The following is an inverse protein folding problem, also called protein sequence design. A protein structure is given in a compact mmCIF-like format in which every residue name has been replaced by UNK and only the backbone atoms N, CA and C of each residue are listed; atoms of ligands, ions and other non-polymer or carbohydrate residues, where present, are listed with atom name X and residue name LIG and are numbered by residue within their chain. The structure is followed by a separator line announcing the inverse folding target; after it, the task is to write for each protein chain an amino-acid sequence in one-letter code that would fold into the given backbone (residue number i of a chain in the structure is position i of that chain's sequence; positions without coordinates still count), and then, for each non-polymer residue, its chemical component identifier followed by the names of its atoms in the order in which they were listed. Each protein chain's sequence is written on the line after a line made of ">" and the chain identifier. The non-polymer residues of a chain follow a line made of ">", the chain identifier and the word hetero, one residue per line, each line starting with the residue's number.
data_IF_745255565621
#
_entry.id   IF_745255565621
#
_cell.length_a   1.000
_cell.length_b   1.000
_cell.length_c   1.000
_cell.angle_alpha   90.00
_cell.angle_beta   90.00
_cell.angle_gamma   90.00
#
_symmetry.space_group_name_H-M   'P 1'
#
loop_
_entity.id
_entity.type
_entity.pdbx_description
1 polymer ?
#
# COMPACT_ATOMS: atom_id res chain seq x y z
N UNK A 1 -11.68 -9.67 -11.10
CA UNK A 1 -11.15 -10.73 -10.27
C UNK A 1 -11.80 -11.82 -11.25
N UNK A 2 -13.26 -11.96 -11.49
CA UNK A 2 -14.07 -13.11 -12.02
C UNK A 2 -13.97 -13.33 -13.49
N UNK A 3 -13.68 -12.32 -14.00
CA UNK A 3 -13.70 -11.78 -15.25
C UNK A 3 -12.25 -12.22 -15.99
N UNK A 4 -10.74 -11.93 -14.89
CA UNK A 4 -9.62 -12.82 -15.05
C UNK A 4 -9.31 -13.84 -15.02
N UNK A 5 -10.05 -14.89 -14.27
CA UNK A 5 -10.27 -16.33 -14.04
C UNK A 5 -10.98 -16.85 -15.22
N UNK A 6 -12.25 -15.77 -16.14
CA UNK A 6 -13.07 -16.92 -16.92
C UNK A 6 -11.99 -16.51 -18.65
N UNK A 7 -11.96 -15.51 -18.45
CA UNK A 7 -10.97 -15.20 -19.59
C UNK A 7 -9.60 -15.69 -19.57
N UNK A 8 -9.08 -16.32 -18.57
CA UNK A 8 -7.62 -16.51 -18.60
C UNK A 8 -7.98 -18.16 -18.09
N UNK A 9 -9.01 -18.81 -18.31
CA UNK A 9 -9.68 -20.10 -18.51
C UNK A 9 -8.78 -20.94 -17.30
N UNK A 10 -9.15 -20.12 -16.24
CA UNK A 10 -8.24 -20.59 -15.00
C UNK A 10 -9.29 -21.57 -13.88
N UNK A 11 -9.10 -22.92 -14.02
CA UNK A 11 -9.97 -23.97 -13.24
C UNK A 11 -9.23 -24.73 -12.32
N UNK A 12 -7.34 -24.85 -12.56
CA UNK A 12 -6.52 -25.40 -11.39
C UNK A 12 -5.50 -24.31 -11.30
N UNK A 13 -4.47 -24.33 -10.38
CA UNK A 13 -3.15 -23.91 -10.56
C UNK A 13 -2.87 -22.47 -10.37
N UNK A 14 -1.82 -21.55 -10.91
CA UNK A 14 -1.75 -20.59 -10.57
C UNK A 14 -2.91 -19.28 -10.66
N UNK A 15 -3.13 -18.53 -9.77
CA UNK A 15 -4.22 -17.56 -9.62
C UNK A 15 -3.77 -16.13 -11.14
N UNK A 16 -2.83 -15.62 -11.08
CA UNK A 16 -1.58 -14.81 -11.34
C UNK A 16 -0.89 -15.13 -12.33
N UNK A 17 -0.84 -15.60 -13.48
CA UNK A 17 0.15 -16.15 -14.97
C UNK A 17 0.47 -14.82 -15.65
N UNK A 18 1.40 -14.92 -16.09
CA UNK A 18 2.72 -14.25 -16.99
C UNK A 18 1.59 -14.78 -18.34
N UNK A 19 1.88 -12.90 -19.25
CA UNK A 19 0.87 -12.63 -20.42
C UNK A 19 1.93 -12.94 -21.68
N UNK A 20 1.87 -13.20 -22.45
CA UNK A 20 3.38 -12.98 -23.62
C UNK A 20 2.56 -12.30 -24.29
N UNK A 21 3.87 -11.47 -25.27
CA UNK A 21 3.57 -10.68 -26.23
C UNK A 21 2.46 -10.83 -27.39
N UNK A 22 2.13 -12.19 -27.31
CA UNK A 22 0.81 -12.45 -28.03
C UNK A 22 -0.01 -12.50 -27.30
N UNK A 23 -0.71 -12.28 -26.45
CA UNK A 23 -1.60 -11.92 -25.57
C UNK A 23 -2.33 -13.51 -24.74
N UNK A 24 -1.37 -14.38 -24.98
CA UNK A 24 -1.55 -15.83 -24.39
C UNK A 24 -1.43 -15.95 -22.77
N UNK A 25 -2.01 -16.52 -21.97
CA UNK A 25 -1.76 -16.40 -20.62
C UNK A 25 -0.99 -17.99 -20.77
N UNK A 26 -0.15 -17.89 -20.11
CA UNK A 26 0.76 -19.09 -19.79
C UNK A 26 0.38 -20.04 -18.88
N UNK A 27 0.80 -21.53 -18.24
CA UNK A 27 0.23 -21.99 -16.94
C UNK A 27 0.97 -21.87 -16.08
N UNK A 28 2.24 -21.72 -16.35
CA UNK A 28 3.35 -20.96 -14.93
C UNK A 28 2.96 -19.95 -14.07
N UNK A 29 3.01 -20.21 -12.85
CA UNK A 29 2.84 -19.02 -11.63
C UNK A 29 3.71 -17.20 -12.31
N UNK A 30 3.17 -16.31 -12.43
CA UNK A 30 3.60 -15.27 -12.43
C UNK A 30 4.94 -14.89 -11.57
N UNK A 31 6.03 -14.18 -12.45
CA UNK A 31 7.31 -13.96 -11.70
C UNK A 31 7.17 -13.00 -10.64
N UNK A 32 7.45 -13.36 -9.30
CA UNK A 32 7.28 -12.09 -8.21
C UNK A 32 7.94 -10.83 -8.78
N UNK A 33 8.97 -10.58 -9.34
CA UNK A 33 8.96 -9.26 -10.14
C UNK A 33 8.97 -8.81 -11.14
N UNK A 34 7.71 -9.64 -12.06
CA UNK A 34 7.21 -8.94 -13.01
C UNK A 34 6.04 -7.55 -12.38
N UNK A 35 5.75 -7.58 -10.91
CA UNK A 35 5.06 -6.80 -10.16
C UNK A 35 5.85 -5.56 -9.98
N UNK A 36 6.66 -5.67 -9.41
CA UNK A 36 8.24 -4.71 -9.56
C UNK A 36 8.23 -3.48 -10.69
N UNK A 37 8.24 -4.69 -11.87
CA UNK A 37 8.62 -3.94 -13.14
C UNK A 37 6.93 -3.66 -14.02
N UNK A 38 5.83 -4.11 -13.49
CA UNK A 38 4.71 -3.09 -13.79
C UNK A 38 4.53 -1.50 -13.03
N UNK A 39 4.65 -1.97 -11.83
CA UNK A 39 4.68 -0.39 -10.67
C UNK A 39 5.93 0.11 -11.51
N UNK A 40 7.05 -0.02 -11.93
CA UNK A 40 8.30 0.83 -12.52
C UNK A 40 7.62 1.32 -13.72
N UNK A 41 6.61 0.62 -14.24
CA UNK A 41 6.19 1.10 -15.47
C UNK A 41 4.80 2.09 -15.66
N UNK A 42 3.95 1.85 -14.51
CA UNK A 42 3.38 2.65 -14.44
C UNK A 42 3.45 4.28 -13.76
N UNK A 43 4.69 4.00 -12.89
CA UNK A 43 5.31 5.18 -12.33
C UNK A 43 6.07 6.27 -13.31
N UNK A 44 6.80 5.13 -14.40
CA UNK A 44 7.18 6.20 -15.68
C UNK A 44 6.04 6.52 -16.17
N UNK A 45 5.53 6.20 -16.25
CA UNK A 45 3.73 6.99 -17.12
C UNK A 45 2.99 7.91 -16.56
N UNK A 46 3.45 7.81 -14.81
CA UNK A 46 2.74 8.65 -14.32
C UNK A 46 3.34 10.14 -13.45
N UNK A 47 4.81 9.89 -14.15
CA UNK A 47 5.95 10.81 -13.74
C UNK A 47 6.41 10.92 -12.25
N UNK A 48 6.29 9.69 -11.56
CA UNK A 48 6.44 10.11 -10.05
C UNK A 48 8.38 10.10 -9.99
N UNK A 49 8.68 10.80 -9.03
CA UNK A 49 10.15 11.27 -8.70
C UNK A 49 10.86 10.27 -7.43
N UNK A 50 9.85 9.30 -6.85
CA UNK A 50 9.93 8.09 -5.88
C UNK A 50 10.00 6.92 -6.64
N UNK A 51 10.67 6.71 -8.25
CA UNK A 51 10.32 5.56 -8.58
C UNK A 51 11.34 4.64 -8.30
N UNK A 52 12.91 4.98 -7.64
CA UNK A 52 13.66 3.95 -7.22
C UNK A 52 12.76 3.26 -5.58
N UNK A 53 12.45 4.10 -5.48
CA UNK A 53 11.74 3.46 -4.27
C UNK A 53 10.44 2.64 -4.24
N UNK A 54 9.80 3.01 -5.27
CA UNK A 54 8.26 1.87 -5.44
C UNK A 54 8.67 0.62 -5.71
N UNK A 55 7.92 -0.39 -4.85
CA UNK A 55 8.09 -1.72 -5.27
C UNK A 55 6.62 -2.08 -4.71
N UNK A 56 6.48 -3.77 -4.95
CA UNK A 56 5.34 -3.73 -4.85
C UNK A 56 4.91 -3.89 -2.38
N UNK A 57 5.75 -3.94 -2.21
CA UNK A 57 6.58 -3.56 -0.65
C UNK A 57 5.81 -2.40 -0.13
N UNK A 58 5.41 -1.04 -0.83
CA UNK A 58 5.18 0.13 -0.63
C UNK A 58 3.60 0.26 -0.86
N UNK A 59 2.74 -1.25 -0.82
CA UNK A 59 1.72 -1.25 -1.15
C UNK A 59 1.36 -1.46 -0.03
N UNK A 60 2.21 -2.74 0.84
CA UNK A 60 2.24 -3.01 1.80
C UNK A 60 2.25 -2.14 3.34
N UNK A 61 3.33 -1.71 3.27
CA UNK A 61 3.39 -0.01 4.41
C UNK A 61 1.95 0.94 3.67
N UNK A 62 1.57 1.30 2.43
CA UNK A 62 0.39 1.95 2.17
C UNK A 62 -0.59 1.72 2.81
N UNK A 63 -1.08 0.30 3.41
CA UNK A 63 -2.17 -0.86 3.68
C UNK A 63 -2.22 0.18 5.24
N UNK A 64 -1.26 -0.51 6.08
CA UNK A 64 -0.99 0.47 7.46
C UNK A 64 -1.26 1.04 7.85
N UNK A 65 -0.45 2.56 6.81
CA UNK A 65 -0.81 4.06 6.88
C UNK A 65 -2.20 3.93 6.50
N UNK A 66 -2.67 4.04 5.44
CA UNK A 66 -4.35 4.43 5.46
C UNK A 66 -5.04 3.70 6.34
N UNK A 67 -5.00 2.19 6.90
CA UNK A 67 -5.71 1.95 7.97
C UNK A 67 -5.50 2.59 8.97
N UNK A 68 -4.38 2.93 9.57
CA UNK A 68 -4.37 3.73 10.67
C UNK A 68 -4.66 5.21 10.51
N UNK A 69 -4.89 5.96 9.11
CA UNK A 69 -5.40 7.51 9.33
C UNK A 69 -6.88 6.91 9.54
N UNK A 70 -7.81 6.28 9.05
CA UNK A 70 -8.92 5.87 9.02
C UNK A 70 -8.92 4.94 10.72
N UNK A 71 -8.00 5.23 11.61
CA UNK A 71 -8.00 5.13 13.14
C UNK A 71 -8.84 3.27 13.05
N UNK A 72 -8.46 2.64 11.96
CA UNK A 72 -8.44 1.12 12.20
C UNK A 72 -7.39 0.72 13.43
N UNK A 73 -8.42 0.02 14.59
CA UNK A 73 -7.50 -0.90 15.89
C UNK A 73 -5.93 -1.37 15.01
N UNK A 74 -4.75 -0.99 15.90
CA UNK A 74 -3.34 -1.62 15.41
C UNK A 74 -3.58 -3.32 15.16
N UNK A 75 -4.13 -4.04 16.40
CA UNK A 75 -4.22 -5.75 16.17
C UNK A 75 -5.04 -6.28 14.76
N UNK A 76 -5.98 -5.21 14.44
CA UNK A 76 -6.60 -5.52 13.14
C UNK A 76 -5.56 -5.08 12.08
N UNK A 77 -4.96 -4.44 12.22
CA UNK A 77 -4.03 -3.87 10.79
C UNK A 77 -2.66 -4.98 11.06
N UNK A 78 -2.19 -4.83 12.11
CA UNK A 78 -1.15 -6.05 12.63
C UNK A 78 -1.65 -7.73 11.47
N UNK A 79 -2.82 -7.90 12.07
CA UNK A 79 -3.67 -9.05 11.48
C UNK A 79 -3.53 -9.17 10.37
N UNK A 80 -4.17 -7.96 9.60
CA UNK A 80 -4.17 -8.35 8.16
C UNK A 80 -3.19 -8.44 7.55
N UNK A 81 -2.11 -7.51 7.87
CA UNK A 81 -0.68 -7.46 7.08
C UNK A 81 -0.43 -9.28 7.79
N UNK A 82 -0.53 -9.46 8.48
CA UNK A 82 0.47 -10.58 8.94
C UNK A 82 1.98 -10.04 9.65
N UNK A 83 1.94 -8.88 9.91
CA UNK A 83 3.18 -8.76 10.56
C UNK A 83 3.45 -9.31 12.39
N UNK A 84 4.95 -9.98 12.28
CA UNK A 84 5.20 -10.32 13.71
C UNK A 84 5.81 -9.47 15.09
N UNK A 85 6.32 -8.17 14.05
CA UNK A 85 7.21 -7.16 15.48
C UNK A 85 5.65 -6.45 14.86
N UNK A 86 5.68 -5.55 16.02
CA UNK A 86 4.96 -4.43 16.15
C UNK A 86 5.69 -2.94 15.90
N UNK A 87 7.25 -3.06 16.01
CA UNK A 87 7.66 -1.88 15.60
C UNK A 87 7.94 -1.66 14.16
N UNK A 88 7.55 -2.76 13.01
CA UNK A 88 7.79 -2.62 12.06
C UNK A 88 6.41 -2.07 11.47
N UNK A 89 4.95 -2.39 12.62
CA UNK A 89 3.75 -1.94 11.66
C UNK A 89 3.87 -0.34 12.32
N UNK A 90 4.31 0.21 13.55
CA UNK A 90 4.46 1.80 13.96
C UNK A 90 5.17 2.45 12.86
N UNK A 91 6.73 2.06 13.08
CA UNK A 91 7.71 2.90 11.82
C UNK A 91 6.66 2.77 10.47
N UNK A 92 5.86 2.23 9.74
CA UNK A 92 4.90 2.59 8.89
C UNK A 92 3.60 3.52 8.86
N UNK A 93 2.87 3.70 10.42
CA UNK A 93 1.95 4.29 10.95
C UNK A 93 2.71 5.90 11.04
N UNK A 94 3.63 5.58 11.89
CA UNK A 94 4.59 6.97 12.60
C UNK A 94 5.05 8.14 10.83
N UNK A 95 5.60 7.10 9.88
CA UNK A 95 5.86 7.68 8.73
C UNK A 95 5.12 8.54 7.89
N UNK A 96 3.71 7.38 8.10
CA UNK A 96 2.40 8.33 7.50
C UNK A 96 1.97 9.82 8.57
N UNK A 97 1.71 9.39 9.61
CA UNK A 97 1.35 10.12 10.69
C UNK A 97 1.90 11.52 10.71
N UNK A 98 3.34 11.75 10.61
CA UNK A 98 4.39 12.19 10.93
C UNK A 98 3.70 13.89 10.67
N UNK A 99 2.93 14.59 10.07
CA UNK A 99 2.47 15.82 9.80
C UNK A 99 1.62 15.90 10.66
N UNK A 100 0.68 14.93 11.10
CA UNK A 100 -1.02 15.14 11.28
C UNK A 100 -1.32 14.82 12.65
N UNK A 101 -0.01 14.17 13.06
CA UNK A 101 -0.50 13.71 14.47
C UNK A 101 1.13 14.21 15.17
N UNK A 102 0.99 15.74 15.53
CA UNK A 102 2.29 16.19 15.90
C UNK A 102 1.60 17.23 17.23
N UNK A 103 2.40 17.32 18.30
CA UNK A 103 2.43 18.28 19.24
C UNK A 103 1.97 19.71 18.86
N UNK A 104 2.40 20.15 17.75
CA UNK A 104 2.73 21.20 17.59
C UNK A 104 1.30 21.90 17.26
N UNK A 105 0.78 21.14 15.99
CA UNK A 105 -0.85 21.17 15.15
C UNK A 105 -1.78 21.16 16.66
N UNK A 106 -1.74 20.49 17.09
CA UNK A 106 -2.68 20.10 18.44
C UNK A 106 -2.51 21.56 19.29
N UNK A 107 -1.67 21.95 19.63
CA UNK A 107 -1.35 22.93 20.97
C UNK A 107 -1.38 24.00 20.16
N UNK A 108 -1.45 24.47 18.58
CA UNK A 108 -1.33 25.57 17.96
C UNK A 108 -3.47 25.78 17.49
N UNK A 109 -3.78 24.63 17.70
CA UNK A 109 -5.83 24.27 17.63
C UNK A 109 -6.10 25.19 19.11
N UNK A 110 -5.57 24.16 20.29
CA UNK A 110 -6.02 24.64 21.19
C UNK A 110 -5.81 26.22 21.21
N UNK A 111 -4.33 27.06 21.33
CA UNK A 111 -4.34 28.31 21.65
C UNK A 111 -5.22 29.07 20.88
N UNK A 112 -5.78 28.95 19.28
CA UNK A 112 -6.41 29.29 18.70
C UNK A 112 -7.84 29.29 19.45
N UNK A 113 -8.26 28.16 20.03
CA UNK A 113 -9.62 28.58 20.29
C UNK A 113 -9.23 28.89 21.62
N UNK A 114 -8.22 29.06 22.28
CA UNK A 114 -8.27 30.53 23.38
C UNK A 114 -8.23 31.95 23.28
N UNK A 115 -7.92 32.22 22.01
CA UNK A 115 -7.77 33.96 21.30
C UNK A 115 -8.73 34.41 21.08
N UNK A 116 -10.07 33.52 20.25
CA UNK A 116 -11.34 33.91 19.74
C UNK A 116 -12.25 33.49 20.67
N UNK A 117 -11.92 33.16 22.42
CA UNK A 117 -12.93 34.09 22.98
C UNK A 117 -12.94 35.18 23.59
N UNK A 118 -14.21 35.84 23.09
CA UNK A 118 -13.95 36.93 23.73
C UNK A 118 -14.02 37.35 25.77
#
# INVERSE_FOLDING_TARGET
>A
MKDWVDIAGINNGPLFRPVNRWSQVQTKPLNPGAINDLLKNLGKACQFDFLPDLSSHSFRRGLSTSAARERIDFELIKKQGGWKSDATVWEYIEEGQQFSDNAALTLMEKMTQFIVIP
#
